data_IF_116327131927
#
_entry.id   IF_116327131927
#
_cell.length_a   1.000
_cell.length_b   1.000
_cell.length_c   1.000
_cell.angle_alpha   90.00
_cell.angle_beta   90.00
_cell.angle_gamma   90.00
#
_symmetry.space_group_name_H-M   'P 1'
#
loop_
_entity.id
_entity.type
_entity.pdbx_description
1 polymer ?
#
# COMPACT_ATOMS: atom_id res chain seq x y z
N UNK A 1 8.87 1.65 -13.68
CA UNK A 1 9.53 1.96 -12.14
C UNK A 1 8.46 0.94 -11.38
N UNK A 2 9.35 0.36 -10.89
CA UNK A 2 8.84 -0.56 -9.29
C UNK A 2 7.96 0.14 -8.65
N UNK A 3 6.86 -1.23 -8.33
CA UNK A 3 5.48 -0.39 -7.33
C UNK A 3 5.04 -1.48 -6.77
N UNK A 4 4.34 -1.16 -5.91
CA UNK A 4 3.44 -2.38 -4.89
C UNK A 4 1.71 -2.14 -6.03
N UNK A 5 1.24 -3.13 -6.13
CA UNK A 5 -0.31 -3.38 -6.45
C UNK A 5 -0.77 -4.22 -5.64
N UNK A 6 -2.18 -4.25 -5.76
CA UNK A 6 -2.85 -4.89 -4.68
C UNK A 6 -3.02 -6.22 -5.97
N UNK A 7 -2.78 -7.22 -5.20
CA UNK A 7 -2.88 -8.81 -5.44
C UNK A 7 -3.70 -9.84 -4.46
N UNK A 8 -4.31 -10.48 -5.37
CA UNK A 8 -5.29 -12.00 -4.82
C UNK A 8 -4.31 -13.09 -4.99
N UNK A 9 -3.55 -13.10 -3.69
CA UNK A 9 -2.64 -14.01 -3.58
C UNK A 9 -3.57 -15.30 -3.27
N UNK A 10 -3.52 -16.58 -3.97
CA UNK A 10 -4.70 -17.71 -3.78
C UNK A 10 -3.73 -18.71 -3.12
N UNK A 11 -2.41 -18.27 -2.15
CA UNK A 11 -2.11 -19.16 -1.56
C UNK A 11 -1.88 -18.29 0.05
N UNK A 12 -2.53 -17.40 0.16
CA UNK A 12 -2.22 -16.21 1.66
C UNK A 12 -2.95 -17.27 2.59
N UNK A 13 -2.45 -16.81 3.98
CA UNK A 13 -3.02 -17.46 5.24
C UNK A 13 -4.46 -17.34 5.06
N UNK A 14 -5.21 -17.87 6.39
CA UNK A 14 -6.30 -17.91 6.95
C UNK A 14 -6.94 -16.13 7.18
N UNK A 15 -5.32 -15.67 7.96
CA UNK A 15 -5.70 -14.52 8.40
C UNK A 15 -5.22 -13.13 7.28
N UNK A 16 -5.06 -13.58 6.10
CA UNK A 16 -5.12 -12.97 4.79
C UNK A 16 -6.20 -12.50 4.46
N UNK A 17 -6.31 -11.11 3.48
CA UNK A 17 -7.85 -10.57 3.05
C UNK A 17 -7.43 -9.77 1.62
N UNK A 18 -8.26 -9.59 1.02
CA UNK A 18 -7.55 -8.96 -0.47
C UNK A 18 -9.14 -8.25 -0.82
N UNK A 19 -9.56 -7.01 -0.38
CA UNK A 19 -10.47 -6.45 -0.55
C UNK A 19 -10.46 -5.21 -1.64
N UNK A 20 -9.37 -5.12 -2.09
CA UNK A 20 -8.96 -4.24 -3.22
C UNK A 20 -9.18 -4.96 -4.47
N UNK A 21 -9.16 -4.07 -5.55
CA UNK A 21 -9.07 -4.45 -7.06
C UNK A 21 -7.96 -4.91 -7.37
N UNK A 22 -7.57 -5.78 -8.58
CA UNK A 22 -6.34 -6.48 -8.54
C UNK A 22 -5.72 -5.64 -9.74
N UNK A 23 -4.87 -5.43 -9.04
CA UNK A 23 -3.48 -4.49 -10.06
C UNK A 23 -3.47 -3.18 -9.86
N UNK A 24 -4.46 -2.62 -8.85
CA UNK A 24 -4.64 -1.61 -8.55
C UNK A 24 -3.41 -0.96 -7.36
N UNK A 25 -2.73 0.39 -7.56
CA UNK A 25 -1.72 0.79 -6.71
C UNK A 25 -2.03 0.16 -5.13
N UNK A 26 -1.06 -0.48 -4.68
CA UNK A 26 -1.10 -0.64 -2.92
C UNK A 26 0.18 0.62 -2.11
N UNK A 27 -0.89 0.94 -1.19
CA UNK A 27 -0.25 2.14 -0.31
C UNK A 27 -0.28 2.21 0.58
N UNK A 28 1.08 2.01 1.85
CA UNK A 28 1.01 1.68 3.11
C UNK A 28 -0.18 3.44 3.35
N UNK A 29 -0.49 3.06 4.83
CA UNK A 29 -0.89 4.09 5.36
C UNK A 29 -0.36 4.29 6.56
N UNK A 30 -0.68 5.48 7.78
CA UNK A 30 0.20 5.33 9.03
C UNK A 30 -1.21 4.30 9.99
N UNK A 31 -0.27 3.62 10.82
CA UNK A 31 -1.55 2.76 11.20
C UNK A 31 -2.69 3.18 12.25
N UNK A 32 -4.07 2.82 12.46
CA UNK A 32 -4.86 3.74 13.35
C UNK A 32 -4.18 3.14 14.54
N UNK A 33 -4.87 3.95 15.99
CA UNK A 33 -4.27 3.22 17.37
C UNK A 33 -4.94 1.84 17.80
N UNK A 34 -6.25 1.40 16.86
CA UNK A 34 -6.71 0.54 16.73
C UNK A 34 -6.38 -1.03 16.84
N UNK A 35 -6.35 -1.71 17.53
CA UNK A 35 -5.67 -2.74 17.54
C UNK A 35 -5.88 -4.07 17.05
N UNK A 36 -7.33 -3.63 16.84
CA UNK A 36 -8.01 -4.61 16.13
C UNK A 36 -8.49 -4.73 14.64
N UNK A 37 -8.10 -3.53 13.91
CA UNK A 37 -8.20 -2.97 12.88
C UNK A 37 -7.64 -3.36 11.58
N UNK A 38 -6.09 -3.89 12.04
CA UNK A 38 -5.50 -4.38 10.89
C UNK A 38 -4.81 -3.78 9.79
N UNK A 39 -4.72 -2.60 10.03
CA UNK A 39 -4.36 -1.13 9.54
C UNK A 39 -2.72 -1.33 9.84
N UNK A 40 -2.00 -2.45 10.28
CA UNK A 40 -0.36 -3.03 10.87
C UNK A 40 -0.48 -3.89 10.08
N UNK A 41 -0.98 -4.45 8.85
CA UNK A 41 -0.73 -5.23 8.63
C UNK A 41 -1.13 -5.65 7.01
N UNK A 42 -1.83 -4.49 6.44
CA UNK A 42 -2.76 -4.12 5.14
C UNK A 42 -1.94 -2.80 4.41
N UNK A 43 -1.91 -3.10 2.72
CA UNK A 43 -2.07 -1.55 1.99
C UNK A 43 -3.34 -1.32 1.83
N UNK A 44 -3.77 0.26 1.44
CA UNK A 44 -4.62 0.53 0.40
C UNK A 44 -4.93 0.51 -0.92
N UNK A 45 -5.90 0.23 -1.51
CA UNK A 45 -6.00 0.81 -3.14
C UNK A 45 -6.25 1.78 -3.16
N UNK A 46 -5.60 2.64 -4.10
CA UNK A 46 -6.40 4.19 -3.92
C UNK A 46 -7.48 4.30 -5.25
N UNK A 47 -7.95 3.48 -5.64
CA UNK A 47 -8.69 3.66 -6.42
C UNK A 47 -10.13 3.03 -5.61
N UNK A 48 -10.04 1.78 -4.99
CA UNK A 48 -10.99 1.37 -4.36
C UNK A 48 -11.31 1.36 -3.01
N UNK A 49 -10.19 1.80 -2.53
CA UNK A 49 -10.25 2.40 -0.91
C UNK A 49 -10.57 1.43 0.08
N UNK A 50 -9.96 0.56 -0.41
CA UNK A 50 -10.54 -1.41 0.14
C UNK A 50 -8.60 -1.65 0.26
N UNK A 51 -8.70 -2.38 1.92
CA UNK A 51 -7.53 -3.15 2.18
C UNK A 51 -6.97 -4.37 1.40
N UNK A 52 -5.70 -4.73 1.07
CA UNK A 52 -5.31 -5.86 0.87
C UNK A 52 -4.22 -6.47 2.77
N UNK A 53 -4.01 -7.39 2.64
CA UNK A 53 -2.89 -8.07 3.39
C UNK A 53 -1.48 -8.32 2.49
N UNK A 54 -1.80 -8.41 1.22
CA UNK A 54 -0.95 -8.82 0.12
C UNK A 54 -0.90 -7.98 -0.47
N UNK A 55 0.47 -7.63 -1.16
CA UNK A 55 0.70 -6.85 -2.53
C UNK A 55 1.84 -7.49 -3.38
N UNK A 56 1.86 -6.83 -4.74
CA UNK A 56 2.47 -7.67 -5.50
C UNK A 56 3.57 -6.38 -5.89
N UNK A 57 4.70 -6.91 -6.18
CA UNK A 57 5.88 -5.78 -6.99
C UNK A 57 5.65 -6.20 -8.56
N UNK A 58 4.99 -4.61 -8.90
CA UNK A 58 4.35 -4.60 -10.16
C UNK A 58 5.55 -3.74 -11.19
N UNK A 59 5.93 -4.13 -12.21
CA UNK A 59 6.59 -3.14 -12.86
C UNK A 59 5.84 -2.16 -13.73
N UNK A 60 5.37 -1.03 -13.58
CA UNK A 60 4.73 -0.03 -14.09
C UNK A 60 5.05 1.02 -14.99
N UNK A 61 4.60 1.15 -16.08
CA UNK A 61 5.20 2.18 -17.02
C UNK A 61 4.27 3.49 -16.72
N UNK A 62 4.94 4.11 -15.31
CA UNK A 62 4.09 5.39 -14.22
C UNK A 62 5.70 6.08 -13.68
N UNK A 63 5.50 7.46 -13.83
CA UNK A 63 6.70 8.23 -12.96
C UNK A 63 6.07 8.59 -11.68
N UNK A 64 6.90 9.17 -11.03
CA UNK A 64 6.16 9.31 -9.41
C UNK A 64 5.54 10.26 -9.58
N UNK A 65 5.72 11.14 -10.09
CA UNK A 65 4.42 12.30 -10.26
C UNK A 65 2.55 11.66 -10.40
N UNK A 66 3.01 10.83 -11.43
CA UNK A 66 2.08 10.04 -11.98
C UNK A 66 1.28 9.28 -10.37
N UNK A 67 2.02 8.43 -9.71
CA UNK A 67 1.48 8.15 -8.58
C UNK A 67 1.49 8.96 -7.55
N UNK A 68 2.46 10.69 -7.38
CA UNK A 68 1.44 11.17 -6.89
C UNK A 68 0.13 12.30 -6.89
N UNK A 69 -0.07 12.59 -8.62
CA UNK A 69 -1.21 12.44 -8.84
C UNK A 69 -2.28 10.80 -8.14
N UNK A 70 -2.35 10.39 -8.47
CA UNK A 70 -3.09 8.85 -8.53
C UNK A 70 -3.71 9.27 -6.68
N UNK A 71 -2.54 9.09 -5.84
CA UNK A 71 -2.88 9.94 -4.05
C UNK A 71 -3.85 11.26 -4.10
N UNK A 72 -3.22 12.40 -4.85
CA UNK A 72 -4.24 13.35 -4.41
C UNK A 72 -5.41 12.39 -4.90
N UNK A 73 -5.71 11.99 -6.46
CA UNK A 73 -6.89 11.55 -6.12
C UNK A 73 -8.15 10.84 -5.56
N UNK A 74 -7.25 9.88 -4.54
CA UNK A 74 -7.77 9.42 -3.36
C UNK A 74 -7.97 10.18 -2.22
N UNK A 75 -6.91 10.84 -1.88
CA UNK A 75 -7.43 12.02 -0.59
C UNK A 75 -8.41 12.68 -0.75
N UNK A 76 -8.72 13.59 -1.94
CA UNK A 76 -9.56 13.95 -2.25
C UNK A 76 -11.12 13.55 -1.69
N UNK A 77 -11.37 12.06 -2.46
CA UNK A 77 -12.60 10.89 -2.45
C UNK A 77 -12.87 10.47 -0.87
N UNK A 78 -11.76 10.21 0.06
CA UNK A 78 -11.47 9.55 1.18
C UNK A 78 -11.98 10.38 1.90
N UNK A 79 -11.19 12.01 2.07
CA UNK A 79 -11.40 13.26 2.86
C UNK A 79 -12.33 13.83 2.38
N UNK A 80 -13.28 14.51 1.52
CA UNK A 80 -13.68 15.47 0.88
C UNK A 80 -13.70 16.76 1.69
N UNK A 81 -13.75 16.74 3.28
CA UNK A 81 -13.42 18.23 4.26
C UNK A 81 -12.12 18.62 4.10
N UNK A 82 -11.43 17.46 3.98
CA UNK A 82 -9.98 17.76 3.98
C UNK A 82 -8.84 19.13 2.75
N UNK A 83 -10.31 18.70 1.90
CA UNK A 83 -9.78 19.81 0.65
C UNK A 83 -9.01 20.86 0.49
N UNK A 84 -9.17 22.11 2.23
CA UNK A 84 -8.06 22.45 2.68
C UNK A 84 -6.47 22.53 2.95
N UNK A 85 -6.39 21.23 3.11
CA UNK A 85 -5.20 20.43 3.56
C UNK A 85 -4.12 20.29 2.65
N UNK A 86 -3.90 20.67 1.56
CA UNK A 86 -3.02 20.37 0.55
C UNK A 86 -1.51 20.04 0.47
N UNK A 87 -0.77 20.67 1.29
CA UNK A 87 -0.01 20.86 1.65
C UNK A 87 0.22 19.34 2.74
N UNK A 88 -0.57 19.19 3.38
CA UNK A 88 -0.63 18.19 4.35
C UNK A 88 -0.49 16.26 3.67
N UNK A 89 -1.54 16.64 2.63
CA UNK A 89 -1.87 16.06 1.82
C UNK A 89 -0.36 15.41 1.08
N UNK A 90 -0.11 16.52 0.40
CA UNK A 90 1.08 16.50 -0.69
C UNK A 90 2.15 15.69 0.16
N UNK A 91 2.90 16.22 1.64
CA UNK A 91 4.03 15.22 2.07
C UNK A 91 3.44 14.27 2.40
N UNK A 92 2.35 14.03 2.99
CA UNK A 92 1.35 12.61 2.84
C UNK A 92 1.70 11.63 1.85
N UNK A 93 1.78 11.97 0.73
CA UNK A 93 1.74 11.29 -0.48
C UNK A 93 3.30 11.08 -0.84
N UNK A 94 3.77 11.81 -0.80
CA UNK A 94 5.68 12.14 -0.95
C UNK A 94 5.70 10.60 -0.30
N UNK A 95 5.56 10.89 1.18
CA UNK A 95 6.27 9.86 2.17
C UNK A 95 5.62 8.40 2.22
N UNK A 96 4.45 8.29 1.77
CA UNK A 96 3.76 7.05 1.62
C UNK A 96 4.03 6.12 0.28
N UNK A 97 4.00 6.47 -0.89
CA UNK A 97 4.40 7.13 -2.04
C UNK A 97 5.97 6.19 -2.03
N UNK A 98 6.71 6.95 -1.32
CA UNK A 98 8.37 6.51 -1.43
C UNK A 98 8.56 5.17 -0.08
N UNK A 99 8.23 5.13 0.78
CA UNK A 99 7.61 4.13 1.02
C UNK A 99 7.56 2.62 0.05
N UNK A 100 6.62 2.91 -0.60
CA UNK A 100 6.11 1.86 -1.76
C UNK A 100 6.95 1.73 -2.30
N UNK A 101 6.97 2.35 -2.72
CA UNK A 101 8.19 2.20 -3.98
C UNK A 101 9.71 2.10 -3.50
N UNK A 102 10.01 2.12 -2.02
CA UNK A 102 11.53 2.28 -1.81
C UNK A 102 11.27 0.41 -1.19
N UNK A 103 10.17 -0.16 -0.77
CA UNK A 103 9.49 -1.49 -1.00
C UNK A 103 9.89 -2.21 -2.10
N UNK A 104 9.16 -1.63 -3.01
CA UNK A 104 9.21 -2.79 -4.24
C UNK A 104 10.25 -2.67 -4.73
N UNK A 105 11.14 -2.19 -4.75
CA UNK A 105 12.81 -1.73 -5.55
C UNK A 105 13.39 -2.70 -4.84
N UNK A 106 13.41 -2.91 -3.59
CA UNK A 106 14.29 -3.99 -2.83
C UNK A 106 14.02 -5.61 -3.43
N UNK A 107 12.90 -6.07 -3.95
CA UNK A 107 12.31 -7.49 -4.30
C UNK A 107 12.37 -7.31 -5.69
N UNK A 108 12.63 -8.16 -6.73
CA UNK A 108 12.18 -9.08 -7.97
C UNK A 108 11.12 -8.37 -9.05
N UNK A 109 10.43 -8.08 -9.57
CA UNK A 109 8.85 -8.19 -10.38
C UNK A 109 7.93 -9.51 -9.82
N UNK A 110 6.97 -9.14 -10.13
CA UNK A 110 6.31 -10.30 -9.29
C UNK A 110 6.49 -11.19 -7.61
N UNK A 111 7.40 -10.16 -6.86
CA UNK A 111 7.45 -11.00 -6.05
C UNK A 111 6.08 -10.67 -5.18
N UNK A 112 5.39 -11.15 -4.14
CA UNK A 112 3.89 -11.45 -3.44
C UNK A 112 4.73 -10.68 -1.96
N UNK A 113 4.59 -9.73 -1.50
CA UNK A 113 4.46 -9.37 -0.36
C UNK A 113 3.33 -9.57 0.84
N UNK A 114 3.70 -9.05 1.89
CA UNK A 114 3.28 -9.20 3.40
C UNK A 114 3.30 -7.74 4.04
N UNK A 115 2.63 -6.82 4.27
CA UNK A 115 3.37 -5.98 4.22
C UNK A 115 3.02 -6.24 6.07
N UNK A 116 3.69 -5.77 7.32
CA UNK A 116 3.69 -5.16 8.68
C UNK A 116 4.40 -4.07 9.07
N UNK A 117 3.38 -3.33 9.80
CA UNK A 117 3.98 -2.30 10.63
C UNK A 117 4.95 -2.60 11.66
N UNK A 118 6.18 -2.16 11.86
CA UNK A 118 6.92 -2.21 12.81
C UNK A 118 6.70 -0.95 14.08
N UNK A 119 6.28 -0.95 14.99
CA UNK A 119 5.93 0.10 16.23
C UNK A 119 6.58 0.39 16.79
N UNK A 120 8.06 -0.60 16.97
CA UNK A 120 9.33 -0.07 18.06
C UNK A 120 10.35 0.92 16.86
N UNK A 121 10.40 0.44 15.43
CA UNK A 121 11.19 1.11 14.61
C UNK A 121 10.46 2.07 13.63
N UNK A 122 8.87 2.42 14.22
CA UNK A 122 8.13 3.60 13.44
C UNK A 122 8.36 3.16 11.84
N UNK A 123 8.43 1.81 11.16
CA UNK A 123 8.76 2.08 9.63
C UNK A 123 7.99 0.47 9.78
N UNK A 124 7.62 0.51 8.09
CA UNK A 124 6.73 -0.58 6.81
C UNK A 124 8.23 -1.61 6.89
N UNK A 125 7.58 -3.02 7.02
CA UNK A 125 8.34 -4.12 6.56
C UNK A 125 8.04 -5.13 6.05
N UNK A 126 8.50 -5.67 5.10
CA UNK A 126 7.97 -6.57 3.94
C UNK A 126 8.51 -7.78 4.41
N UNK A 127 7.32 -8.97 4.39
CA UNK A 127 8.35 -10.71 3.88
C UNK A 127 7.46 -11.18 3.08
N UNK A 128 8.51 -11.60 2.20
CA UNK A 128 8.12 -12.16 1.09
C UNK A 128 6.75 -13.23 1.72
N UNK A 129 5.21 -13.66 1.04
CA UNK A 129 4.27 -14.15 1.10
C UNK A 129 4.40 -15.72 0.69
N UNK A 130 5.15 -16.53 1.50
CA UNK A 130 4.67 -18.12 0.99
C UNK A 130 3.73 -18.27 1.53
N UNK A 131 3.44 -19.16 -0.01
CA UNK A 131 2.55 -20.40 0.18
C UNK A 131 3.04 -21.23 0.65
N UNK A 132 1.71 -22.28 1.73
CA UNK A 132 2.30 -23.67 2.26
C UNK A 132 1.92 -24.32 0.92
N UNK A 133 3.46 -25.30 -0.03
CA UNK A 133 3.27 -26.01 -1.14
C UNK A 133 2.49 -27.14 -0.88
#
# INVERSE_FOLDING_TARGET
MQMLTIHHYPAAGTDDFCWGVEGELAVPMPPCARADCGCERSHIGLNSRKASTTAKVSELDLSFDDLMIAFAGYWVRAWPDAAGLGDIAEKLAHEMITVATDAAANYPPGTVLRPRYDHSAEEWRYHIASGVS
#
